data_IF_780458560873
#
_entry.id   IF_780458560873
#
_cell.length_a   1.000
_cell.length_b   1.000
_cell.length_c   1.000
_cell.angle_alpha   90.00
_cell.angle_beta   90.00
_cell.angle_gamma   90.00
#
_symmetry.space_group_name_H-M   'P 1'
#
loop_
_entity.id
_entity.type
_entity.pdbx_description
1 polymer ?
#
# COMPACT_ATOMS: atom_id res chain seq x y z
N UNK A 1 -51.40 -30.57 -4.41
CA UNK A 1 -50.57 -29.47 -5.06
C UNK A 1 -50.35 -28.23 -3.61
N UNK A 2 -49.40 -28.25 -3.25
CA UNK A 2 -48.95 -26.70 -2.27
C UNK A 2 -47.69 -27.44 -1.92
N UNK A 3 -46.34 -27.31 -2.58
CA UNK A 3 -44.83 -27.53 -1.59
C UNK A 3 -44.18 -26.79 -2.43
N UNK A 4 -44.59 -26.84 -3.82
CA UNK A 4 -43.30 -26.18 -5.12
C UNK A 4 -43.35 -25.19 -4.85
N UNK A 5 -44.24 -24.35 -4.11
CA UNK A 5 -44.90 -22.46 -4.03
C UNK A 5 -43.73 -22.32 -3.36
N UNK A 6 -43.55 -22.51 -2.00
CA UNK A 6 -42.88 -22.34 -0.84
C UNK A 6 -41.46 -22.27 -1.08
N UNK A 7 -41.04 -23.48 -1.41
CA UNK A 7 -39.55 -23.69 -2.24
C UNK A 7 -39.13 -22.48 -3.33
N UNK A 8 -39.90 -21.75 -3.97
CA UNK A 8 -39.72 -21.30 -4.82
C UNK A 8 -40.13 -19.81 -4.39
N UNK A 9 -40.29 -19.26 -2.94
CA UNK A 9 -40.02 -18.72 -2.30
C UNK A 9 -39.03 -18.04 -1.66
N UNK A 10 -38.94 -19.23 -0.90
CA UNK A 10 -36.84 -19.11 -0.35
C UNK A 10 -36.32 -19.04 -1.09
N UNK A 11 -36.01 -19.85 -2.47
CA UNK A 11 -35.22 -19.36 -3.66
C UNK A 11 -35.03 -18.00 -4.02
N UNK A 12 -36.23 -17.18 -4.19
CA UNK A 12 -36.43 -15.70 -4.40
C UNK A 12 -35.73 -14.97 -3.07
N UNK A 13 -35.42 -15.23 -1.69
CA UNK A 13 -34.52 -14.74 -1.30
C UNK A 13 -32.98 -14.57 -1.12
N UNK A 14 -32.34 -14.02 -2.60
CA UNK A 14 -31.52 -13.75 -2.61
C UNK A 14 -31.27 -12.57 -2.19
N UNK A 15 -30.91 -12.23 -0.90
CA UNK A 15 -30.51 -10.83 -0.06
C UNK A 15 -29.82 -9.93 -1.02
N UNK A 16 -30.89 -9.10 -1.81
CA UNK A 16 -30.86 -7.56 -2.37
C UNK A 16 -29.74 -6.73 -1.45
N UNK A 17 -28.29 -7.38 -1.77
CA UNK A 17 -27.37 -6.78 -1.05
C UNK A 17 -27.70 -5.36 -1.36
N UNK A 18 -27.84 -4.08 -0.42
CA UNK A 18 -27.62 -2.52 -0.74
C UNK A 18 -27.26 -2.35 -1.01
N UNK A 19 -27.60 -1.46 -1.91
CA UNK A 19 -26.69 -0.57 -3.36
C UNK A 19 -25.90 0.44 -2.70
N UNK A 20 -25.95 0.78 -1.11
CA UNK A 20 -25.31 1.96 -0.51
C UNK A 20 -24.21 1.02 0.11
N UNK A 21 -23.79 -0.20 -0.17
CA UNK A 21 -22.68 -0.57 0.42
C UNK A 21 -21.43 -0.87 -0.02
N UNK A 22 -21.71 -1.09 -1.50
CA UNK A 22 -21.09 -1.15 -2.64
C UNK A 22 -19.90 0.48 -3.19
N UNK A 23 -20.37 1.56 -2.68
CA UNK A 23 -20.46 2.91 -3.08
C UNK A 23 -19.54 3.07 -1.79
N UNK A 24 -19.80 2.80 -0.34
CA UNK A 24 -19.29 3.03 0.73
C UNK A 24 -17.65 2.10 0.67
N UNK A 25 -17.79 1.04 0.43
CA UNK A 25 -16.43 0.02 -0.06
C UNK A 25 -15.29 0.57 -1.10
N UNK A 26 -16.07 1.17 -2.13
CA UNK A 26 -15.43 1.16 -3.58
C UNK A 26 -14.54 3.09 -2.60
N UNK A 27 -14.74 3.72 -2.19
CA UNK A 27 -13.97 5.13 -1.73
C UNK A 27 -13.30 4.05 -0.46
N UNK A 28 -13.47 3.14 0.51
CA UNK A 28 -12.34 2.93 1.07
C UNK A 28 -11.30 2.22 0.57
N UNK A 29 -11.38 1.54 -0.78
CA UNK A 29 -10.60 0.93 -1.94
C UNK A 29 -9.70 1.59 -1.84
N UNK A 30 -9.94 2.35 -2.48
CA UNK A 30 -9.17 3.72 -3.51
C UNK A 30 -8.73 4.37 -2.34
N UNK A 31 -9.11 4.77 -1.23
CA UNK A 31 -7.95 5.54 -0.44
C UNK A 31 -6.71 4.56 0.07
N UNK A 32 -6.81 2.85 0.63
CA UNK A 32 -6.11 2.28 1.05
C UNK A 32 -5.39 1.95 0.14
N UNK A 33 -5.49 1.65 -1.66
CA UNK A 33 -4.73 1.41 -2.60
C UNK A 33 -4.15 2.52 -2.89
N UNK A 34 -4.25 3.69 -3.33
CA UNK A 34 -3.44 4.93 -3.40
C UNK A 34 -2.37 5.24 -1.76
N UNK A 35 -2.98 4.84 -0.51
CA UNK A 35 -1.78 4.56 0.62
C UNK A 35 -0.53 3.43 0.18
N UNK A 36 -1.08 2.30 0.11
CA UNK A 36 0.26 1.53 -0.56
C UNK A 36 1.07 2.31 -1.28
N UNK A 37 -0.18 2.69 -3.14
CA UNK A 37 0.89 2.80 -3.51
C UNK A 37 2.22 3.68 -3.09
N UNK A 38 1.68 4.78 -2.49
CA UNK A 38 2.58 5.65 -1.93
C UNK A 38 3.81 5.46 -1.19
N UNK A 39 3.13 4.56 -0.23
CA UNK A 39 4.57 3.36 0.67
C UNK A 39 5.66 2.79 -0.65
N UNK A 40 5.19 2.03 -1.54
CA UNK A 40 5.68 1.43 -2.19
C UNK A 40 6.76 2.31 -2.77
N UNK A 41 6.08 3.19 -3.58
CA UNK A 41 7.07 4.14 -4.58
C UNK A 41 7.86 5.16 -3.36
N UNK A 42 8.00 5.34 -2.37
CA UNK A 42 8.24 5.70 -1.33
C UNK A 42 9.97 4.70 -0.99
N UNK A 43 9.59 3.55 -0.68
CA UNK A 43 10.49 2.38 -0.68
C UNK A 43 11.41 2.08 -1.57
N UNK A 44 10.55 2.27 -2.90
CA UNK A 44 11.02 2.12 -3.97
C UNK A 44 12.25 3.32 -4.70
N UNK A 45 11.75 4.61 -4.53
CA UNK A 45 12.83 5.22 -4.70
C UNK A 45 14.25 5.17 -3.68
N UNK A 46 14.39 4.52 -2.24
CA UNK A 46 15.26 4.31 -1.68
C UNK A 46 16.60 3.51 -2.69
N UNK A 47 16.13 2.73 -3.02
CA UNK A 47 16.71 1.08 -3.39
C UNK A 47 17.17 1.71 -4.73
N UNK A 48 16.54 2.50 -6.05
CA UNK A 48 17.38 3.20 -7.15
C UNK A 48 18.16 4.03 -6.26
N UNK A 49 18.02 5.03 -5.70
CA UNK A 49 19.09 6.06 -5.37
C UNK A 49 20.08 5.19 -4.56
N UNK A 50 19.86 4.16 -3.57
CA UNK A 50 20.68 3.49 -2.86
C UNK A 50 21.78 2.65 -3.51
N UNK A 51 21.15 1.93 -5.16
CA UNK A 51 22.16 1.31 -5.52
C UNK A 51 22.81 2.10 -6.84
N UNK A 52 21.68 3.19 -7.20
CA UNK A 52 22.87 4.48 -8.15
C UNK A 52 23.92 5.04 -7.76
N UNK A 53 24.16 5.22 -6.42
CA UNK A 53 24.74 6.02 -5.27
C UNK A 53 25.97 5.36 -5.01
N UNK A 54 25.82 4.85 -4.09
CA UNK A 54 26.78 5.00 -2.95
C UNK A 54 27.55 3.23 -3.46
N UNK A 55 26.87 2.36 -4.11
CA UNK A 55 27.03 0.93 -4.78
C UNK A 55 27.18 0.87 -6.52
N UNK A 56 27.59 2.09 -7.01
CA UNK A 56 28.13 2.46 -8.40
C UNK A 56 26.89 1.63 -9.13
N UNK A 57 25.83 0.68 -9.03
CA UNK A 57 25.40 0.08 -9.84
C UNK A 57 24.67 0.86 -11.10
N UNK A 58 24.48 -0.01 -12.33
CA UNK A 58 24.03 1.07 -13.33
C UNK A 58 22.51 0.38 -13.09
N UNK A 59 21.44 1.91 -13.66
CA UNK A 59 20.53 1.86 -13.46
C UNK A 59 19.51 0.89 -13.77
N UNK A 60 19.92 0.45 -14.86
CA UNK A 60 19.55 -1.13 -15.25
C UNK A 60 19.34 -2.34 -14.73
N UNK A 61 20.43 -2.52 -13.56
CA UNK A 61 20.65 -3.51 -12.40
C UNK A 61 20.10 -3.44 -11.24
N UNK A 62 19.80 -1.76 -10.87
CA UNK A 62 18.71 -1.43 -9.68
C UNK A 62 17.48 -1.96 -10.13
N UNK A 63 17.15 -0.99 -11.23
CA UNK A 63 15.89 -1.81 -11.64
C UNK A 63 15.43 -3.44 -11.60
N UNK A 64 16.50 -4.32 -11.78
CA UNK A 64 16.44 -5.12 -12.31
C UNK A 64 16.09 -5.87 -10.71
N UNK A 65 16.98 -5.27 -9.48
CA UNK A 65 16.64 -5.40 -8.64
C UNK A 65 15.35 -5.25 -7.56
N UNK A 66 14.84 -4.27 -7.93
CA UNK A 66 13.59 -3.72 -7.52
C UNK A 66 12.65 -4.64 -8.00
N UNK A 67 12.50 -5.24 -9.59
CA UNK A 67 11.91 -6.08 -10.02
C UNK A 67 11.92 -7.54 -9.86
N UNK A 68 12.82 -7.89 -8.87
CA UNK A 68 13.03 -9.44 -8.76
C UNK A 68 12.30 -9.25 -7.02
N UNK A 69 12.52 -8.47 -6.41
CA UNK A 69 11.86 -8.14 -5.21
C UNK A 69 10.07 -8.03 -5.47
N UNK A 70 9.84 -7.09 -6.04
CA UNK A 70 8.44 -7.45 -6.72
C UNK A 70 7.99 -8.51 -7.01
N UNK A 71 8.79 -9.41 -7.65
CA UNK A 71 8.28 -10.53 -8.25
C UNK A 71 8.02 -11.76 -6.83
N UNK A 72 9.12 -11.48 -5.95
CA UNK A 72 8.72 -12.40 -4.67
C UNK A 72 8.11 -12.14 -4.05
N UNK A 73 7.77 -10.41 -3.80
CA UNK A 73 6.44 -10.28 -3.20
C UNK A 73 4.88 -10.82 -3.69
N UNK A 74 5.19 -11.32 -4.65
CA UNK A 74 4.24 -11.60 -5.79
C UNK A 74 4.17 -13.08 -5.51
N UNK A 75 4.96 -14.41 -5.12
CA UNK A 75 5.10 -15.31 -5.04
C UNK A 75 4.66 -15.65 -3.36
N UNK A 76 4.88 -14.61 -2.33
CA UNK A 76 4.62 -14.80 -0.88
C UNK A 76 3.40 -14.66 -1.05
N UNK A 77 2.26 -14.14 -2.14
CA UNK A 77 0.87 -14.12 -2.04
C UNK A 77 0.12 -15.39 -1.91
N UNK A 78 0.80 -16.34 -3.01
CA UNK A 78 0.13 -17.88 -2.44
C UNK A 78 0.37 -18.35 -1.54
N UNK A 79 1.59 -18.46 -0.40
CA UNK A 79 1.91 -18.94 0.26
C UNK A 79 0.61 -18.39 1.94
N UNK A 80 -0.29 -17.21 1.58
CA UNK A 80 -1.16 -16.80 2.55
C UNK A 80 -2.56 -17.23 2.25
N UNK A 81 -2.59 -18.10 1.13
CA UNK A 81 -3.98 -18.63 0.90
C UNK A 81 -4.80 -19.54 1.56
N UNK A 82 -3.93 -20.02 2.92
CA UNK A 82 -4.69 -20.49 3.77
C UNK A 82 -4.22 -20.03 5.35
N UNK A 83 -5.81 -19.10 5.83
CA UNK A 83 -5.55 -18.30 6.92
C UNK A 83 -7.47 -18.14 6.98
N UNK A 84 -7.74 -19.43 7.44
CA UNK A 84 -9.23 -19.73 7.48
C UNK A 84 -9.30 -19.42 9.08
N UNK A 85 -9.98 -17.83 9.45
CA UNK A 85 -10.11 -17.06 11.01
C UNK A 85 -10.03 -15.65 11.29
N UNK A 86 -9.08 -15.12 10.56
CA UNK A 86 -8.67 -13.75 10.39
C UNK A 86 -9.91 -13.23 9.73
N UNK A 87 -10.61 -11.98 10.26
CA UNK A 87 -11.61 -11.75 9.49
C UNK A 87 -10.91 -10.53 8.14
N UNK A 88 -11.73 -10.36 7.58
CA UNK A 88 -11.17 -9.69 6.01
C UNK A 88 -10.91 -7.87 6.43
N UNK A 89 -11.53 -7.51 7.40
CA UNK A 89 -10.88 -6.23 8.04
C UNK A 89 -9.67 -6.13 8.50
N UNK A 90 -9.53 -7.19 9.59
CA UNK A 90 -8.81 -6.90 10.39
C UNK A 90 -7.06 -7.29 9.40
N UNK A 91 -7.54 -8.22 8.01
CA UNK A 91 -6.25 -8.07 7.14
C UNK A 91 -5.79 -7.42 6.83
N UNK A 92 -6.54 -5.94 6.29
CA UNK A 92 -6.56 -5.07 5.77
C UNK A 92 -5.88 -4.02 6.89
N UNK A 93 -6.37 -3.87 7.82
CA UNK A 93 -5.76 -3.22 8.94
C UNK A 93 -4.68 -3.54 9.44
N UNK A 94 -4.07 -4.74 9.35
CA UNK A 94 -2.68 -5.61 9.87
C UNK A 94 -2.11 -4.47 8.26
N UNK A 95 -2.64 -4.64 7.29
CA UNK A 95 -1.52 -4.68 6.37
C UNK A 95 -1.66 -2.73 5.95
N UNK A 96 -2.41 -2.56 6.28
CA UNK A 96 -1.92 -0.93 6.68
C UNK A 96 -1.11 -0.46 7.76
N UNK A 97 -1.25 -1.10 8.62
CA UNK A 97 -0.25 -0.98 9.83
C UNK A 97 1.10 -1.11 9.45
N UNK A 98 1.39 -2.73 9.18
CA UNK A 98 2.75 -2.91 8.35
C UNK A 98 3.45 -1.93 7.55
N UNK A 99 2.42 -1.08 6.64
CA UNK A 99 3.17 -0.51 5.79
C UNK A 99 3.25 1.24 6.60
N UNK A 100 2.92 1.15 7.42
CA UNK A 100 3.16 2.69 8.22
C UNK A 100 4.96 2.28 9.09
N UNK A 101 4.53 0.72 9.68
CA UNK A 101 5.76 0.47 10.05
C UNK A 101 6.95 0.51 9.11
N UNK A 102 6.74 0.26 7.93
CA UNK A 102 7.87 -0.05 7.08
C UNK A 102 8.12 1.88 6.35
N UNK A 103 7.44 2.35 6.36
CA UNK A 103 7.85 3.96 6.25
C UNK A 103 8.53 4.29 7.18
N UNK A 104 8.30 4.30 8.59
CA UNK A 104 9.27 4.31 9.91
C UNK A 104 10.84 3.57 10.02
N UNK A 105 10.54 2.62 9.68
CA UNK A 105 11.58 1.78 9.73
C UNK A 105 12.53 2.30 8.63
N UNK A 106 12.13 2.74 7.44
CA UNK A 106 13.17 3.15 6.26
C UNK A 106 13.17 4.47 6.86
N UNK A 107 12.67 5.84 7.40
CA UNK A 107 13.16 6.85 7.84
C UNK A 107 13.57 6.68 8.48
N UNK A 108 13.89 5.90 9.60
CA UNK A 108 15.19 5.38 10.50
C UNK A 108 16.40 5.13 9.73
N UNK A 109 16.44 4.29 8.89
CA UNK A 109 17.69 3.99 8.41
C UNK A 109 17.96 5.08 7.06
N UNK A 110 17.41 5.97 6.82
CA UNK A 110 17.65 6.79 6.10
C UNK A 110 18.65 7.87 7.05
N UNK A 111 17.91 8.03 8.18
CA UNK A 111 18.74 8.78 9.08
C UNK A 111 20.11 8.57 9.63
N UNK A 112 20.30 6.92 9.49
CA UNK A 112 21.50 6.49 9.71
C UNK A 112 22.18 6.93 8.90
N UNK A 113 21.77 6.85 6.98
CA UNK A 113 22.73 6.51 6.54
C UNK A 113 23.37 8.05 6.18
N UNK A 114 22.87 9.31 6.64
CA UNK A 114 22.38 10.61 6.58
C UNK A 114 23.75 10.57 7.75
N UNK A 115 23.89 10.11 8.75
CA UNK A 115 24.71 10.70 10.09
C UNK A 115 26.19 9.76 9.94
N UNK A 116 26.26 8.78 8.81
CA UNK A 116 27.60 7.92 9.19
C UNK A 116 27.82 8.84 7.71
N UNK A 117 26.89 9.70 6.64
CA UNK A 117 27.81 10.22 5.52
C UNK A 117 28.49 11.34 6.26
N UNK A 118 28.02 11.79 7.26
CA UNK A 118 28.61 13.01 7.78
C UNK A 118 29.72 12.87 8.58
N UNK A 119 30.31 11.63 9.02
CA UNK A 119 31.07 11.15 9.83
C UNK A 119 32.18 10.81 9.11
N UNK A 120 32.05 9.66 8.01
CA UNK A 120 33.12 9.24 6.82
C UNK A 120 32.21 9.20 5.38
N UNK A 121 32.54 10.15 4.55
CA UNK A 121 31.80 9.82 3.56
C UNK A 121 32.00 8.28 2.56
N UNK A 122 33.00 7.69 3.31
CA UNK A 122 33.62 6.70 2.35
C UNK A 122 33.03 5.58 3.06
N UNK A 123 32.51 5.31 3.57
CA UNK A 123 32.13 4.14 4.67
C UNK A 123 30.54 3.88 4.02
N UNK A 124 29.83 3.09 2.90
CA UNK A 124 28.88 2.63 2.74
C UNK A 124 28.05 1.74 3.87
N UNK A 125 26.98 2.10 4.32
CA UNK A 125 26.09 1.44 5.27
C UNK A 125 25.63 0.39 4.81
N UNK A 126 25.87 -0.67 5.59
CA UNK A 126 25.53 -1.97 5.16
C UNK A 126 23.94 -2.39 4.56
N UNK A 127 24.09 -2.95 3.82
CA UNK A 127 22.41 -3.58 2.66
C UNK A 127 21.55 -4.02 3.23
N UNK A 128 22.28 -4.55 4.52
CA UNK A 128 21.16 -5.64 5.30
C UNK A 128 19.87 -4.74 6.08
N UNK A 129 20.37 -3.65 6.19
CA UNK A 129 19.67 -2.57 7.19
C UNK A 129 18.35 -1.93 6.14
N UNK A 130 18.20 -2.79 4.88
CA UNK A 130 17.44 -2.49 3.89
C UNK A 130 16.50 -3.56 3.91
N UNK A 131 16.98 -4.28 4.56
CA UNK A 131 15.76 -5.79 4.16
C UNK A 131 14.48 -5.49 5.21
N UNK A 132 14.25 -5.01 6.73
CA UNK A 132 13.28 -4.96 7.66
C UNK A 132 12.27 -4.27 6.70
N UNK A 133 12.61 -2.93 6.48
CA UNK A 133 11.84 -2.01 5.56
C UNK A 133 11.13 -2.89 4.38
N UNK A 134 12.01 -3.75 3.97
CA UNK A 134 11.01 -4.30 2.35
C UNK A 134 10.28 -6.00 2.96
N UNK A 135 10.77 -6.49 4.19
CA UNK A 135 9.85 -7.24 4.75
C UNK A 135 8.58 -6.95 5.14
N UNK A 136 8.48 -5.64 5.88
CA UNK A 136 7.23 -5.09 6.06
C UNK A 136 6.48 -4.38 5.06
N UNK A 137 7.13 -3.87 3.69
CA UNK A 137 5.75 -3.36 2.79
C UNK A 137 5.43 -4.66 2.26
N UNK A 138 6.55 -5.62 2.08
CA UNK A 138 6.44 -6.81 1.17
C UNK A 138 5.25 -7.92 1.83
N UNK A 139 4.97 -8.00 3.15
CA UNK A 139 4.14 -8.34 3.98
C UNK A 139 2.43 -7.71 4.13
N UNK A 140 2.79 -6.36 4.22
CA UNK A 140 1.73 -5.43 4.15
C UNK A 140 0.81 -5.51 2.61
N UNK A 141 1.79 -5.81 1.78
CA UNK A 141 1.19 -5.74 0.12
C UNK A 141 -0.02 -6.73 -0.18
N UNK A 142 1.05 -7.82 0.76
CA UNK A 142 0.30 -9.31 0.62
C UNK A 142 -1.25 -9.23 1.65
N UNK A 143 -1.11 -9.09 2.88
CA UNK A 143 -1.99 -8.85 3.68
C UNK A 143 -3.18 -7.76 2.86
N UNK A 144 -2.92 -6.77 2.54
CA UNK A 144 -4.06 -5.71 2.14
C UNK A 144 -4.65 -5.88 0.81
N UNK A 145 -3.95 -6.62 -0.07
CA UNK A 145 -4.38 -7.09 -1.67
C UNK A 145 -5.49 -7.85 -1.27
N UNK A 146 -5.02 -9.06 -0.55
CA UNK A 146 -5.95 -10.49 -0.17
C UNK A 146 -7.24 -9.54 0.44
N UNK A 147 -6.65 -8.81 2.01
CA UNK A 147 -8.37 -8.24 2.12
C UNK A 147 -9.00 -7.66 1.29
N UNK A 148 -8.79 -6.40 0.27
CA UNK A 148 -9.12 -5.58 -0.52
C UNK A 148 -9.53 -6.69 -1.39
N UNK A 149 -9.40 -7.72 -2.16
CA UNK A 149 -9.89 -8.54 -2.89
C UNK A 149 -11.16 -9.11 -2.43
N UNK A 150 -11.10 -9.66 -1.45
CA UNK A 150 -11.96 -10.39 -0.44
C UNK A 150 -13.26 -9.13 -0.08
N UNK A 151 -12.94 -8.25 0.29
CA UNK A 151 -14.04 -7.35 0.21
C UNK A 151 -14.68 -6.84 -1.13
N UNK A 152 -13.95 -6.61 -1.91
CA UNK A 152 -14.54 -6.33 -3.08
C UNK A 152 -15.37 -7.51 -4.00
N UNK A 153 -15.05 -8.86 -3.72
CA UNK A 153 -16.02 -9.57 -3.87
C UNK A 153 -17.57 -9.98 -3.32
N UNK A 154 -17.04 -9.68 -1.96
CA UNK A 154 -17.96 -9.56 -1.28
C UNK A 154 -19.16 -8.76 -1.43
N UNK A 155 -18.62 -7.36 -1.81
CA UNK A 155 -19.64 -5.71 -2.24
C UNK A 155 -19.91 -6.16 -3.18
N UNK A 156 -19.45 -6.55 -4.40
CA UNK A 156 -20.11 -6.55 -5.74
C UNK A 156 -20.76 -7.69 -6.06
N UNK A 157 -22.19 -7.09 -6.80
CA UNK A 157 -22.97 -8.32 -7.07
C UNK A 157 -22.44 -9.25 -8.87
N UNK A 158 -22.25 -10.21 -8.86
CA UNK A 158 -21.70 -11.21 -9.57
C UNK A 158 -21.72 -10.61 -10.60
N UNK A 159 -22.81 -10.15 -11.29
CA UNK A 159 -23.44 -9.42 -12.40
C UNK A 159 -21.97 -8.14 -12.86
N UNK A 160 -21.47 -7.39 -11.95
CA UNK A 160 -20.30 -6.59 -12.14
C UNK A 160 -18.90 -6.79 -11.38
N UNK A 161 -18.85 -8.06 -11.43
CA UNK A 161 -17.81 -8.46 -10.81
C UNK A 161 -16.27 -8.47 -11.83
N UNK A 162 -16.48 -8.73 -13.10
CA UNK A 162 -15.95 -8.54 -13.40
C UNK A 162 -15.54 -7.06 -13.75
N UNK A 163 -16.43 -6.08 -14.07
CA UNK A 163 -16.54 -4.32 -14.37
C UNK A 163 -15.56 -4.07 -12.87
N UNK A 164 -15.77 -4.38 -11.72
CA UNK A 164 -15.56 -3.77 -10.66
C UNK A 164 -13.44 -4.42 -10.47
N UNK A 165 -13.21 -5.47 -11.19
CA UNK A 165 -11.99 -5.67 -10.67
C UNK A 165 -11.52 -5.34 -12.18
N UNK A 166 -11.97 -4.72 -13.34
CA UNK A 166 -11.24 -3.69 -14.28
C UNK A 166 -11.17 -2.43 -13.56
N UNK A 167 -12.29 -1.87 -12.56
CA UNK A 167 -12.26 -0.80 -12.04
C UNK A 167 -11.12 -0.70 -10.90
N UNK A 168 -10.70 -1.50 -10.34
CA UNK A 168 -9.49 -2.23 -9.14
C UNK A 168 -8.40 -2.07 -10.17
N UNK A 169 -7.82 -2.51 -11.17
CA UNK A 169 -7.41 -2.58 -11.90
C UNK A 169 -6.73 -0.74 -13.04
N UNK A 170 -7.68 0.01 -12.59
CA UNK A 170 -7.33 0.86 -13.75
C UNK A 170 -7.14 2.01 -12.33
N UNK A 171 -7.82 1.46 -11.11
CA UNK A 171 -7.18 2.55 -9.45
C UNK A 171 -5.84 2.44 -9.86
N UNK A 172 -5.10 1.10 -9.76
CA UNK A 172 -3.67 1.06 -9.70
C UNK A 172 -2.72 1.75 -10.71
N UNK A 173 -3.49 2.01 -12.28
CA UNK A 173 -2.86 2.58 -13.16
C UNK A 173 -2.75 4.30 -12.75
N UNK A 174 -4.28 4.90 -12.10
CA UNK A 174 -4.03 6.09 -11.39
C UNK A 174 -3.57 6.42 -10.19
N UNK A 175 -3.18 5.40 -9.57
CA UNK A 175 -2.47 5.62 -8.22
C UNK A 175 -1.08 5.26 -8.59
N UNK A 176 -0.26 4.90 -9.68
CA UNK A 176 0.87 5.55 -9.95
C UNK A 176 1.32 6.99 -10.41
N UNK A 177 0.29 7.26 -11.48
CA UNK A 177 -0.05 8.29 -12.47
C UNK A 177 0.28 9.86 -11.06
N UNK A 178 -0.47 9.17 -10.24
CA UNK A 178 -0.53 9.89 -8.89
C UNK A 178 0.37 10.35 -7.97
N UNK A 179 1.06 9.47 -7.57
CA UNK A 179 2.19 8.92 -7.40
C UNK A 179 3.50 9.81 -7.82
N UNK A 180 3.68 9.72 -9.00
CA UNK A 180 4.63 10.19 -10.01
C UNK A 180 4.25 11.99 -10.02
N UNK A 181 3.21 12.18 -10.03
CA UNK A 181 2.82 13.96 -9.74
C UNK A 181 3.06 14.36 -8.57
N UNK A 182 2.94 13.44 -7.08
CA UNK A 182 2.57 13.80 -6.16
C UNK A 182 4.15 14.35 -5.38
N UNK A 183 5.14 13.22 -6.36
CA UNK A 183 6.83 13.32 -6.05
C UNK A 183 7.31 14.51 -6.78
N UNK A 184 6.67 14.87 -8.37
CA UNK A 184 6.89 16.00 -9.08
C UNK A 184 6.57 17.22 -8.26
N UNK A 185 5.34 17.45 -7.90
CA UNK A 185 4.95 18.94 -6.69
C UNK A 185 6.19 18.50 -5.79
N UNK A 186 6.28 17.41 -5.02
CA UNK A 186 7.05 17.70 -3.48
C UNK A 186 8.43 18.77 -4.28
N UNK A 187 8.89 17.77 -5.22
CA UNK A 187 10.67 17.58 -5.81
C UNK A 187 10.76 19.40 -5.93
N UNK A 188 9.49 19.98 -7.10
CA UNK A 188 9.27 21.46 -7.43
C UNK A 188 9.04 22.56 -6.09
N UNK A 189 8.34 21.73 -5.43
CA UNK A 189 8.45 22.74 -3.98
C UNK A 189 9.52 22.59 -3.17
N UNK A 190 10.36 21.72 -3.12
CA UNK A 190 11.26 21.77 -2.12
C UNK A 190 12.35 22.59 -3.05
N UNK A 191 12.65 22.45 -4.26
CA UNK A 191 14.02 22.75 -4.86
C UNK A 191 13.91 24.04 -4.96
N UNK A 192 12.36 24.95 -4.74
CA UNK A 192 12.62 26.11 -5.29
C UNK A 192 13.04 27.36 -4.01
N UNK A 193 13.35 26.31 -2.80
CA UNK A 193 13.87 27.26 -1.75
C UNK A 193 15.57 27.53 -1.60
N UNK A 194 15.86 27.27 -2.70
CA UNK A 194 17.62 27.25 -2.51
C UNK A 194 18.32 26.68 -1.47
N UNK A 195 17.36 25.39 -0.96
CA UNK A 195 17.78 24.47 -0.23
C UNK A 195 17.83 23.30 -1.10
N UNK A 196 18.93 22.21 -0.57
CA UNK A 196 18.36 20.96 -1.49
C UNK A 196 17.33 20.21 -1.78
N UNK A 197 16.98 19.29 -2.82
CA UNK A 197 15.52 18.89 -2.56
C UNK A 197 15.61 17.54 -1.86
N UNK A 198 14.50 17.57 -1.32
CA UNK A 198 14.42 15.56 -0.64
C UNK A 198 14.78 14.67 -1.62
N UNK A 199 15.00 14.68 -2.97
CA UNK A 199 15.00 14.12 -3.84
C UNK A 199 16.58 13.94 -5.13
N UNK A 200 17.68 15.08 -4.33
CA UNK A 200 18.62 16.01 -4.64
C UNK A 200 19.59 14.49 -5.33
N UNK A 201 19.62 14.83 -6.46
CA UNK A 201 21.33 14.01 -6.71
C UNK A 201 22.56 13.27 -6.08
N UNK A 202 23.16 14.38 -5.29
CA UNK A 202 23.74 14.14 -3.90
C UNK A 202 23.02 13.77 -2.76
N UNK A 203 23.07 12.00 -2.62
CA UNK A 203 22.42 11.74 -1.54
C UNK A 203 22.87 12.11 -0.40
N UNK A 204 24.04 12.67 -0.26
CA UNK A 204 24.36 13.66 1.15
C UNK A 204 23.62 14.50 1.69
N UNK A 205 23.47 15.19 0.56
CA UNK A 205 22.35 16.26 0.57
C UNK A 205 20.97 16.11 0.42
N UNK A 206 20.42 15.27 0.00
CA UNK A 206 18.75 15.05 -0.25
C UNK A 206 18.53 14.63 1.55
N UNK A 207 17.25 14.87 1.65
CA UNK A 207 16.29 14.72 2.73
C UNK A 207 15.57 13.20 2.70
N UNK A 208 15.51 12.57 2.13
CA UNK A 208 14.62 11.05 2.10
C UNK A 208 14.00 11.16 3.45
N UNK A 209 14.20 11.61 4.39
CA UNK A 209 13.88 10.45 5.88
C UNK A 209 12.57 11.65 5.61
N UNK A 210 12.83 13.05 5.36
CA UNK A 210 11.18 13.88 5.06
C UNK A 210 10.08 13.53 4.50
N UNK A 211 10.54 12.94 3.36
CA UNK A 211 9.57 12.12 2.75
C UNK A 211 9.10 10.70 3.16
N UNK A 212 9.79 10.24 4.10
CA UNK A 212 9.34 8.79 4.82
C UNK A 212 8.34 9.10 5.79
N UNK A 213 9.06 10.38 6.51
CA UNK A 213 8.04 10.74 7.61
C UNK A 213 6.69 11.10 7.20
N UNK A 214 6.93 12.26 6.07
CA UNK A 214 5.65 12.70 5.67
C UNK A 214 4.75 11.40 4.74
N UNK A 215 4.89 10.19 4.30
CA UNK A 215 4.66 8.92 3.91
C UNK A 215 4.06 8.44 5.11
N UNK A 216 4.84 8.02 6.25
CA UNK A 216 3.99 7.87 7.65
C UNK A 216 2.76 8.35 7.82
N UNK A 217 2.98 9.80 7.92
CA UNK A 217 1.80 10.63 8.68
C UNK A 217 0.63 10.21 7.19
N UNK A 218 0.65 10.85 6.15
CA UNK A 218 -0.64 10.45 5.34
C UNK A 218 -0.66 8.61 5.17
N UNK A 219 -0.04 7.60 5.60
CA UNK A 219 -0.61 6.19 5.76
C UNK A 219 -1.41 6.48 7.45
N UNK A 220 -1.03 7.34 7.94
CA UNK A 220 -1.51 7.34 9.31
C UNK A 220 -3.08 7.81 9.20
N UNK A 221 -2.91 8.93 8.58
CA UNK A 221 -4.55 9.51 8.06
C UNK A 221 -5.35 8.71 7.40
N UNK A 222 -4.67 8.21 6.52
CA UNK A 222 -5.78 6.72 5.86
C UNK A 222 -5.84 5.39 6.80
N UNK A 223 -4.99 5.30 7.74
CA UNK A 223 -5.38 4.42 8.83
C UNK A 223 -6.60 4.82 9.51
N UNK A 224 -6.24 5.84 9.89
CA UNK A 224 -7.95 6.85 10.88
C UNK A 224 -9.25 6.62 9.78
N UNK A 225 -9.20 7.33 8.81
CA UNK A 225 -10.12 6.87 8.01
C UNK A 225 -10.58 5.38 7.57
N UNK A 226 -9.68 4.75 7.45
CA UNK A 226 -9.86 3.15 7.61
C UNK A 226 -10.28 2.40 8.74
N UNK A 227 -10.81 2.88 9.71
CA UNK A 227 -10.46 2.44 11.57
C UNK A 227 -12.29 2.96 11.53
N UNK A 228 -12.28 4.63 11.01
CA UNK A 228 -13.73 4.86 10.91
C UNK A 228 -14.79 3.86 10.13
N UNK A 229 -14.08 3.92 9.10
CA UNK A 229 -15.08 2.76 8.29
C UNK A 229 -15.36 1.39 8.86
N UNK A 230 -14.07 0.86 8.90
CA UNK A 230 -14.29 -0.34 9.71
C UNK A 230 -15.43 -0.58 10.79
N UNK A 231 -15.57 0.49 11.89
CA UNK A 231 -16.36 0.34 12.96
C UNK A 231 -17.86 0.57 12.21
N UNK A 232 -17.81 1.59 11.12
CA UNK A 232 -19.24 1.90 10.95
C UNK A 232 -19.81 0.72 9.88
N UNK A 233 -18.80 -0.29 9.32
CA UNK A 233 -19.23 -1.13 8.68
C UNK A 233 -19.60 -2.29 9.96
N UNK A 234 -19.19 -2.58 11.02
CA UNK A 234 -19.42 -3.33 11.80
C UNK A 234 -21.05 -2.96 12.53
N UNK A 235 -20.97 -1.53 12.92
CA UNK A 235 -22.26 -1.37 13.44
C UNK A 235 -23.20 -1.88 12.28
N UNK A 236 -23.73 -1.60 10.92
CA UNK A 236 -24.51 -1.51 9.62
C UNK A 236 -24.87 -3.07 9.71
N UNK A 237 -23.45 -3.96 10.07
CA UNK A 237 -24.00 -5.51 10.14
C UNK A 237 -24.68 -5.74 11.39
N UNK A 238 -24.55 -5.33 12.30
CA UNK A 238 -25.07 -5.57 13.82
C UNK A 238 -26.59 -5.32 13.73
N UNK A 239 -26.80 -4.11 13.34
CA UNK A 239 -28.16 -3.39 12.96
C UNK A 239 -29.15 -4.53 12.08
N UNK A 240 -28.46 -5.24 10.85
CA UNK A 240 -29.26 -6.29 10.39
C UNK A 240 -29.94 -7.39 10.75
N UNK A 241 -30.19 -7.72 12.36
CA UNK A 241 -31.09 -8.97 12.99
C UNK A 241 -31.82 -8.19 12.77
#
# INVERSE_FOLDING_TARGET
MSNAGVAAEELGKTAVKSSSGGWRSARLIICVEMAERFAYYGISTNLITYLTGPLGESTASAAANVNAWSGTVSMGKLFTHNSSGITMLQRIGTGIFLSILAMVVAALVEIKRLQAAKDDVTVPISVWWLIPQYVFIGLSDVFTRIGLQELFYDQVPCELRSLGMALNLSIYGVGNFLSSFMISVIDKVTSHSGQTSWFDNDLNEGHLDYFYWLLACLSSIALAFYLWFAKSYVYNRLNTF
#
